data_IF_876199798064
#
_entry.id   IF_876199798064
#
_cell.length_a   1.000
_cell.length_b   1.000
_cell.length_c   1.000
_cell.angle_alpha   90.00
_cell.angle_beta   90.00
_cell.angle_gamma   90.00
#
_symmetry.space_group_name_H-M   'P 1'
#
loop_
_entity.id
_entity.type
_entity.pdbx_description
1 polymer ?
#
# COMPACT_ATOMS: atom_id res chain seq x y z
N UNK A 1 14.32 -4.83 -29.85
CA UNK A 1 13.80 -4.24 -28.93
C UNK A 1 14.64 -4.61 -27.66
N UNK A 2 15.63 -3.81 -27.23
CA UNK A 2 16.49 -4.68 -26.36
C UNK A 2 16.12 -3.59 -24.67
N UNK A 3 15.41 -4.50 -24.02
CA UNK A 3 15.29 -4.34 -22.74
C UNK A 3 16.24 -5.88 -22.21
N UNK A 4 17.38 -4.91 -22.00
CA UNK A 4 18.68 -5.05 -20.76
C UNK A 4 18.97 -6.37 -21.22
N UNK A 5 20.02 -5.93 -22.50
CA UNK A 5 21.56 -6.75 -22.47
C UNK A 5 22.50 -6.34 -21.63
N UNK A 6 22.86 -5.96 -20.48
CA UNK A 6 23.57 -5.95 -19.50
C UNK A 6 23.65 -7.20 -19.23
N UNK A 7 24.29 -8.26 -19.56
CA UNK A 7 25.22 -9.01 -18.89
C UNK A 7 25.27 -10.29 -19.39
N UNK A 8 26.19 -10.44 -20.26
CA UNK A 8 26.19 -11.48 -21.47
C UNK A 8 27.95 -12.22 -20.36
N UNK A 9 28.23 -11.40 -19.38
CA UNK A 9 29.40 -12.24 -18.57
C UNK A 9 29.31 -11.67 -17.05
N UNK A 10 28.35 -13.13 -16.66
CA UNK A 10 27.82 -13.93 -15.39
C UNK A 10 28.23 -13.02 -14.15
N UNK A 11 27.89 -11.72 -13.96
CA UNK A 11 27.83 -11.29 -12.95
C UNK A 11 25.89 -10.53 -13.01
N UNK A 12 25.16 -10.77 -11.50
CA UNK A 12 24.01 -10.51 -10.79
C UNK A 12 23.15 -9.73 -11.92
N UNK A 13 22.24 -10.39 -12.35
CA UNK A 13 21.05 -9.76 -13.41
C UNK A 13 20.20 -9.30 -12.07
N UNK A 14 20.16 -7.69 -12.04
CA UNK A 14 19.56 -7.05 -10.73
C UNK A 14 18.07 -6.72 -11.19
N UNK A 15 17.93 -7.53 -12.71
CA UNK A 15 16.40 -6.71 -13.34
C UNK A 15 15.45 -8.07 -13.00
N UNK A 16 14.06 -7.39 -12.99
CA UNK A 16 13.33 -8.25 -12.91
C UNK A 16 12.42 -9.07 -13.56
N UNK A 17 12.38 -9.22 -14.78
CA UNK A 17 12.65 -10.05 -15.78
C UNK A 17 14.07 -10.15 -17.00
N UNK A 18 14.35 -11.35 -17.10
CA UNK A 18 16.14 -11.71 -17.70
C UNK A 18 14.92 -12.37 -19.17
N UNK A 19 15.14 -12.46 -20.24
CA UNK A 19 15.45 -12.75 -21.46
C UNK A 19 16.30 -13.31 -22.59
N UNK A 20 16.93 -14.80 -21.82
CA UNK A 20 18.31 -15.48 -22.67
C UNK A 20 17.71 -16.27 -23.72
N UNK A 21 18.22 -15.61 -24.91
CA UNK A 21 18.16 -16.79 -25.91
C UNK A 21 19.50 -17.87 -26.13
N UNK A 22 18.92 -18.86 -26.15
CA UNK A 22 19.55 -20.31 -26.20
C UNK A 22 18.89 -20.96 -27.46
N UNK A 23 19.50 -20.76 -28.29
CA UNK A 23 18.93 -21.21 -29.74
C UNK A 23 19.02 -22.88 -29.62
N UNK A 24 17.31 -23.47 -29.97
CA UNK A 24 16.41 -22.15 -30.89
C UNK A 24 15.36 -21.78 -29.43
N UNK A 25 15.63 -21.60 -28.52
CA UNK A 25 14.63 -21.39 -27.55
C UNK A 25 14.75 -20.24 -27.25
N UNK A 26 13.91 -19.31 -26.52
CA UNK A 26 13.84 -18.15 -25.90
C UNK A 26 13.52 -18.46 -24.40
N UNK A 27 14.27 -18.27 -23.43
CA UNK A 27 14.35 -18.70 -22.26
C UNK A 27 13.70 -17.34 -21.36
N UNK A 28 12.49 -17.62 -20.72
CA UNK A 28 12.20 -16.05 -19.63
C UNK A 28 12.71 -16.60 -18.22
N UNK A 29 13.29 -15.78 -17.45
CA UNK A 29 13.55 -15.99 -15.95
C UNK A 29 12.77 -14.98 -15.41
N UNK A 30 12.13 -15.15 -13.99
CA UNK A 30 11.41 -14.09 -13.64
C UNK A 30 11.85 -14.20 -11.91
N UNK A 31 12.55 -12.74 -11.89
CA UNK A 31 12.98 -12.64 -10.60
C UNK A 31 11.79 -12.22 -8.95
N UNK A 32 11.32 -13.38 -8.79
CA UNK A 32 10.67 -13.19 -8.14
C UNK A 32 10.95 -12.97 -6.39
N UNK A 33 11.62 -12.76 -5.89
CA UNK A 33 12.86 -11.78 -4.75
C UNK A 33 12.50 -10.59 -5.29
N UNK A 34 12.63 -10.10 -6.63
CA UNK A 34 12.45 -8.91 -6.53
C UNK A 34 11.15 -8.42 -6.78
N UNK A 35 10.25 -9.15 -7.39
CA UNK A 35 9.01 -8.81 -7.40
C UNK A 35 7.96 -8.75 -6.41
N UNK A 36 8.63 -9.92 -5.33
CA UNK A 36 7.94 -9.59 -4.01
C UNK A 36 8.61 -8.74 -3.19
N UNK A 37 9.54 -7.89 -3.14
CA UNK A 37 10.25 -6.81 -2.73
C UNK A 37 9.21 -5.37 -3.07
N UNK A 38 9.29 -5.43 -4.21
CA UNK A 38 8.06 -4.46 -5.24
C UNK A 38 6.96 -4.47 -4.65
N UNK A 39 6.00 -5.75 -4.00
CA UNK A 39 4.81 -5.67 -3.65
C UNK A 39 4.84 -5.39 -2.16
N UNK A 40 5.58 -5.39 -1.54
CA UNK A 40 5.81 -5.27 0.15
C UNK A 40 6.11 -3.74 0.21
N UNK A 41 6.74 -2.83 -1.00
CA UNK A 41 6.80 -2.06 -0.68
C UNK A 41 5.65 -1.03 -1.45
N UNK A 42 4.47 -1.40 -1.86
CA UNK A 42 3.21 -1.72 -2.30
C UNK A 42 2.57 -1.12 -1.49
N UNK A 43 2.63 -2.04 -0.51
CA UNK A 43 1.75 -2.53 0.49
C UNK A 43 0.69 -1.17 0.94
N UNK A 44 1.26 -0.49 1.74
CA UNK A 44 0.87 0.95 2.92
C UNK A 44 0.25 1.83 1.12
N UNK A 45 0.15 1.66 0.45
CA UNK A 45 -0.34 2.55 -0.55
C UNK A 45 -1.75 2.03 -0.95
N UNK A 46 -1.66 0.79 -1.21
CA UNK A 46 -2.56 -0.21 -1.65
C UNK A 46 -3.90 -0.19 -0.68
N UNK A 47 -3.23 -0.30 0.66
CA UNK A 47 -3.82 -0.12 2.02
C UNK A 47 -4.51 0.87 1.99
N UNK A 48 -3.62 1.87 2.19
CA UNK A 48 -4.75 3.02 2.10
C UNK A 48 -5.42 3.87 1.26
N UNK A 49 -5.05 3.33 -0.14
CA UNK A 49 -6.21 3.21 -1.53
C UNK A 49 -7.71 2.53 -1.01
N UNK A 50 -7.36 1.87 -0.61
CA UNK A 50 -8.32 0.91 -0.02
C UNK A 50 -9.27 1.40 0.83
N UNK A 51 -8.33 1.63 1.83
CA UNK A 51 -9.54 2.47 2.53
C UNK A 51 -10.03 3.97 2.31
N UNK A 52 -9.61 4.42 1.08
CA UNK A 52 -10.48 5.97 0.85
C UNK A 52 -11.65 5.20 -0.10
N UNK A 53 -11.32 4.13 -0.40
CA UNK A 53 -12.43 3.19 -1.41
C UNK A 53 -13.77 3.01 -0.52
N UNK A 54 -13.02 2.26 0.97
CA UNK A 54 -14.00 1.78 1.38
C UNK A 54 -15.00 2.48 2.52
N UNK A 55 -13.71 3.81 2.98
CA UNK A 55 -14.52 5.21 3.66
C UNK A 55 -15.37 5.66 2.89
N UNK A 56 -15.75 5.90 1.16
CA UNK A 56 -16.42 6.28 0.24
C UNK A 56 -17.82 5.97 0.79
N UNK A 57 -17.59 3.82 0.11
CA UNK A 57 -18.72 3.35 -0.02
C UNK A 57 -19.35 3.26 1.28
N UNK A 58 -19.10 3.58 2.60
CA UNK A 58 -19.23 3.14 3.64
C UNK A 58 -20.20 4.60 4.29
N UNK A 59 -19.59 5.72 3.68
CA UNK A 59 -20.72 6.84 3.83
C UNK A 59 -21.74 6.78 3.21
N UNK A 60 -21.57 6.34 2.01
CA UNK A 60 -22.58 6.84 0.98
C UNK A 60 -23.74 5.04 0.64
N UNK A 61 -23.45 4.44 1.92
CA UNK A 61 -24.45 3.18 1.42
C UNK A 61 -26.19 3.12 1.53
N UNK A 62 -26.80 4.37 1.99
CA UNK A 62 -27.93 4.54 1.52
C UNK A 62 -28.51 4.84 0.32
N UNK A 63 -27.46 5.81 -0.22
CA UNK A 63 -27.52 6.07 -1.41
C UNK A 63 -26.96 5.32 -2.63
N UNK A 64 -26.06 4.53 -2.51
CA UNK A 64 -25.53 3.59 -2.99
C UNK A 64 -27.04 2.33 -3.97
N UNK A 65 -27.38 2.08 -2.27
CA UNK A 65 -28.60 1.13 -2.30
C UNK A 65 -30.05 1.73 -3.34
N UNK A 66 -30.28 2.97 -3.02
CA UNK A 66 -31.16 3.44 -3.80
C UNK A 66 -30.20 3.41 -5.17
N UNK A 67 -29.65 4.14 -5.81
CA UNK A 67 -28.97 3.32 -7.04
C UNK A 67 -28.81 2.52 -7.62
N UNK A 68 -29.10 1.10 -6.95
CA UNK A 68 -28.65 0.19 -7.08
C UNK A 68 -27.27 -0.41 -7.63
N UNK A 69 -26.62 0.13 -6.34
CA UNK A 69 -24.72 0.13 -6.40
C UNK A 69 -25.18 -0.95 -4.81
N UNK A 70 -24.34 -2.13 -5.66
CA UNK A 70 -24.12 -3.04 -4.18
C UNK A 70 -22.80 -3.13 -3.99
N UNK A 71 -21.90 -2.62 -3.58
CA UNK A 71 -21.00 -2.07 -2.86
C UNK A 71 -20.65 -2.81 -1.49
N UNK A 72 -19.53 -3.81 -1.65
CA UNK A 72 -19.02 -4.42 -0.66
C UNK A 72 -19.82 -4.30 0.79
N UNK A 73 -19.63 -2.62 1.39
CA UNK A 73 -20.47 -2.44 2.25
C UNK A 73 -21.62 -2.82 2.39
N UNK A 74 -22.53 -3.21 1.39
CA UNK A 74 -23.86 -3.99 1.59
C UNK A 74 -24.02 -4.94 1.89
N UNK A 75 -23.08 -5.92 1.46
CA UNK A 75 -23.02 -7.31 2.20
C UNK A 75 -22.29 -7.57 3.57
N UNK A 76 -21.22 -6.85 3.74
CA UNK A 76 -20.78 -6.78 4.93
C UNK A 76 -21.44 -6.35 5.98
N UNK A 77 -22.03 -5.26 5.71
CA UNK A 77 -22.42 -4.17 6.79
C UNK A 77 -21.29 -3.40 7.18
N UNK A 78 -21.95 -2.46 7.71
CA UNK A 78 -21.31 -0.77 8.07
C UNK A 78 -20.39 -1.26 9.50
N UNK A 79 -20.72 -1.89 9.91
CA UNK A 79 -19.55 -2.53 12.00
C UNK A 79 -18.89 -3.09 11.23
N UNK A 80 -18.94 -4.46 10.48
CA UNK A 80 -17.85 -4.99 9.85
C UNK A 80 -16.83 -4.27 9.29
N UNK A 81 -17.46 -3.07 8.69
CA UNK A 81 -16.31 -2.26 7.37
C UNK A 81 -15.26 -1.08 8.27
N UNK A 82 -15.76 -1.07 8.97
CA UNK A 82 -15.32 0.20 9.85
C UNK A 82 -14.11 -0.66 10.68
N UNK A 83 -14.11 -2.27 10.94
CA UNK A 83 -13.14 -3.13 11.68
C UNK A 83 -12.48 -2.75 10.68
N UNK A 84 -12.96 -3.06 9.74
CA UNK A 84 -11.95 -3.60 8.02
C UNK A 84 -10.86 -2.54 7.36
N UNK A 85 -11.76 -1.14 7.83
CA UNK A 85 -11.16 -0.18 7.82
C UNK A 85 -9.75 0.23 8.74
N UNK A 86 -10.03 0.04 10.14
CA UNK A 86 -8.63 -0.14 11.30
C UNK A 86 -7.71 -1.28 10.92
N UNK A 87 -8.29 -2.74 10.17
CA UNK A 87 -7.49 -3.21 10.13
C UNK A 87 -6.54 -3.26 8.46
N UNK A 88 -6.96 -2.49 7.69
CA UNK A 88 -6.23 -2.10 6.57
C UNK A 88 -5.02 -1.07 6.68
N UNK A 89 -5.06 0.06 7.75
CA UNK A 89 -4.02 0.48 8.13
C UNK A 89 -3.19 -0.28 9.08
N UNK A 90 -3.68 -1.26 10.27
CA UNK A 90 -2.56 -1.98 10.60
C UNK A 90 -1.94 -2.43 9.70
N UNK A 91 -2.34 -3.45 8.61
CA UNK A 91 -1.69 -4.09 7.71
C UNK A 91 -0.83 -2.98 7.14
N UNK A 92 -1.11 -1.88 7.08
CA UNK A 92 -0.02 -0.89 6.19
C UNK A 92 1.00 -0.38 7.12
N UNK A 93 0.53 -0.21 8.49
CA UNK A 93 1.93 -0.32 9.56
C UNK A 93 2.59 -1.51 9.97
N UNK A 94 2.17 -2.62 9.74
CA UNK A 94 3.20 -4.07 9.61
C UNK A 94 4.24 -4.07 8.88
N UNK A 95 3.56 -3.59 7.25
CA UNK A 95 4.40 -3.92 6.06
C UNK A 95 5.48 -2.83 6.37
N UNK A 96 5.42 -1.44 6.80
CA UNK A 96 6.89 -1.06 6.70
C UNK A 96 7.61 -1.46 7.84
N UNK A 97 7.46 -2.19 9.17
CA UNK A 97 7.64 -2.49 9.94
C UNK A 97 8.47 -3.51 9.45
N UNK A 98 8.12 -4.60 8.81
CA UNK A 98 8.51 -5.77 8.10
C UNK A 98 9.62 -5.56 7.09
N UNK A 99 9.60 -4.69 6.48
CA UNK A 99 9.72 -4.21 4.92
C UNK A 99 11.36 -3.81 4.97
N UNK A 100 12.30 -3.35 5.99
CA UNK A 100 13.69 -2.42 6.33
C UNK A 100 14.14 -4.43 5.92
N UNK A 101 13.72 -5.67 7.30
CA UNK A 101 14.66 -6.77 7.54
C UNK A 101 14.07 -7.71 5.86
N UNK A 102 13.76 -7.08 5.14
CA UNK A 102 13.81 -7.85 3.22
C UNK A 102 14.55 -6.56 2.76
N UNK A 103 14.92 -5.72 3.42
CA UNK A 103 15.67 -4.78 2.12
C UNK A 103 15.10 -3.92 1.64
N UNK A 104 13.82 -3.80 2.08
CA UNK A 104 12.83 -2.88 1.07
C UNK A 104 12.93 -1.71 1.21
N UNK A 105 12.96 -1.33 2.50
CA UNK A 105 13.16 0.38 2.92
C UNK A 105 14.22 0.51 4.38
N UNK A 106 14.95 1.38 3.76
CA UNK A 106 15.89 1.70 5.44
C UNK A 106 15.01 1.79 6.48
N UNK A 107 15.77 1.56 7.78
CA UNK A 107 15.15 1.85 8.56
C UNK A 107 15.08 3.46 9.09
N UNK A 108 15.00 4.13 8.31
CA UNK A 108 14.40 5.65 8.86
C UNK A 108 13.08 5.66 8.09
N UNK A 109 12.78 5.22 7.61
CA UNK A 109 11.17 4.56 7.20
C UNK A 109 10.07 4.14 8.53
N UNK A 110 10.77 4.13 9.16
CA UNK A 110 9.84 4.05 10.90
C UNK A 110 9.69 5.32 11.08
N UNK A 111 9.97 6.51 11.13
CA UNK A 111 9.45 7.61 10.96
C UNK A 111 7.69 7.65 10.69
N UNK A 112 7.64 6.76 10.18
CA UNK A 112 5.65 6.50 9.50
C UNK A 112 5.32 6.61 11.02
N UNK A 113 5.85 5.35 11.85
CA UNK A 113 5.08 4.91 12.83
C UNK A 113 4.66 5.92 13.93
N UNK A 114 5.26 7.47 13.89
CA UNK A 114 5.08 8.70 14.48
C UNK A 114 3.62 9.04 13.87
N UNK A 115 2.94 8.93 13.08
CA UNK A 115 1.72 9.03 12.01
C UNK A 115 0.01 8.32 12.52
N UNK A 116 1.23 7.44 13.54
CA UNK A 116 -0.14 5.89 14.26
C UNK A 116 -1.17 6.61 14.51
N UNK A 117 -0.90 7.57 15.99
CA UNK A 117 -1.95 8.29 16.89
C UNK A 117 -2.83 9.10 15.85
N UNK A 118 -2.21 9.96 15.07
CA UNK A 118 -3.14 10.67 14.08
C UNK A 118 -3.82 9.66 13.49
N UNK A 119 -3.36 8.43 13.04
CA UNK A 119 -4.20 7.53 12.13
C UNK A 119 -5.54 7.15 12.76
N UNK A 120 -5.54 6.60 14.21
CA UNK A 120 -6.00 6.37 15.45
C UNK A 120 -7.08 7.24 15.26
N UNK A 121 -6.64 8.34 15.90
CA UNK A 121 -7.61 9.01 16.23
C UNK A 121 -8.53 9.52 15.08
N UNK A 122 -8.27 9.53 14.16
CA UNK A 122 -8.87 10.09 12.56
C UNK A 122 -9.85 8.44 12.38
N UNK A 123 -9.42 7.60 13.09
CA UNK A 123 -10.46 6.19 12.48
C UNK A 123 -11.44 6.15 13.87
N UNK A 124 -10.99 6.99 15.16
CA UNK A 124 -12.13 6.96 16.14
C UNK A 124 -12.90 7.64 16.02
N UNK A 125 -12.84 8.97 14.93
CA UNK A 125 -13.83 9.88 14.84
C UNK A 125 -14.72 9.09 13.21
N UNK A 126 -13.93 8.61 12.58
CA UNK A 126 -15.14 7.92 11.83
C UNK A 126 -15.67 7.23 11.94
N UNK A 127 -15.27 6.51 12.88
CA UNK A 127 -16.45 5.11 13.51
C UNK A 127 -17.75 5.89 14.44
N UNK A 128 -17.23 6.72 15.37
CA UNK A 128 -18.49 7.66 16.29
C UNK A 128 -18.93 8.18 15.08
N UNK A 129 -18.27 8.97 13.79
CA UNK A 129 -19.51 9.45 13.06
C UNK A 129 -19.22 9.28 11.46
N UNK A 130 -19.98 8.43 10.89
CA UNK A 130 -19.61 7.90 9.21
C UNK A 130 -20.67 9.43 8.47
N UNK A 131 -19.65 10.08 7.93
CA UNK A 131 -20.12 11.39 6.79
C UNK A 131 -19.51 11.89 6.13
N UNK A 132 -19.83 11.99 5.02
CA UNK A 132 -19.19 12.09 3.91
C UNK A 132 -18.65 13.18 3.69
N UNK A 133 -18.77 14.58 4.42
CA UNK A 133 -18.78 15.84 4.23
C UNK A 133 -17.83 16.31 5.98
N UNK A 134 -17.93 15.03 6.63
CA UNK A 134 -16.85 15.81 8.41
C UNK A 134 -15.78 14.02 8.25
N UNK A 135 -16.62 13.06 7.99
CA UNK A 135 -14.99 12.09 8.59
C UNK A 135 -14.41 11.24 7.24
N UNK A 136 -15.02 11.40 5.86
CA UNK A 136 -14.51 11.10 4.56
C UNK A 136 -12.99 11.30 4.57
N UNK A 137 -13.19 12.96 4.53
CA UNK A 137 -12.00 13.47 3.94
C UNK A 137 -10.72 12.73 4.97
N UNK A 138 -10.75 12.57 6.51
CA UNK A 138 -9.84 11.74 7.31
C UNK A 138 -9.35 11.02 6.20
N UNK A 139 -9.91 9.83 5.98
CA UNK A 139 -9.08 8.95 5.03
C UNK A 139 -8.59 9.10 3.74
N UNK A 140 -8.62 10.31 3.42
CA UNK A 140 -7.65 11.11 2.47
C UNK A 140 -6.75 11.39 3.20
N UNK A 141 -6.80 12.39 4.48
CA UNK A 141 -5.48 13.11 5.40
C UNK A 141 -4.59 11.09 5.63
N UNK A 142 -5.70 10.19 5.91
CA UNK A 142 -4.59 9.37 6.43
C UNK A 142 -3.67 8.76 5.57
N UNK A 143 -3.95 8.96 4.02
CA UNK A 143 -3.65 8.66 3.13
C UNK A 143 -2.28 9.06 2.86
N UNK A 144 -2.61 10.61 2.97
CA UNK A 144 -1.44 11.61 3.02
C UNK A 144 -0.09 11.50 3.32
N UNK A 145 -1.02 11.31 5.36
CA UNK A 145 0.19 11.28 6.10
C UNK A 145 1.38 9.85 6.20
N UNK A 146 0.57 8.68 5.91
CA UNK A 146 1.15 7.33 5.88
C UNK A 146 2.31 7.35 4.41
N UNK A 147 1.51 8.17 3.21
CA UNK A 147 2.43 7.39 2.42
C UNK A 147 3.56 8.60 2.09
N UNK A 148 3.64 9.83 2.57
CA UNK A 148 4.03 10.79 2.70
C UNK A 148 5.13 10.60 3.35
N UNK A 149 4.92 9.82 4.65
CA UNK A 149 6.26 9.67 5.86
C UNK A 149 7.13 8.55 5.40
N UNK A 150 6.42 7.55 4.65
CA UNK A 150 6.82 6.70 4.04
C UNK A 150 8.50 6.70 3.02
N UNK A 151 7.72 7.98 2.16
CA UNK A 151 8.54 8.42 1.06
C UNK A 151 9.47 8.96 1.80
N UNK A 152 9.36 10.30 2.81
CA UNK A 152 10.03 11.27 3.17
C UNK A 152 11.40 10.03 4.33
N UNK A 153 10.88 9.54 4.90
CA UNK A 153 11.61 8.42 5.90
C UNK A 153 12.79 7.63 4.71
N UNK A 154 12.29 6.88 3.82
CA UNK A 154 12.94 6.37 2.36
C UNK A 154 14.27 7.62 2.18
N UNK A 155 13.52 8.75 1.68
CA UNK A 155 14.41 9.79 1.23
C UNK A 155 15.77 9.84 2.00
N UNK A 156 15.46 9.97 3.46
CA UNK A 156 16.34 10.23 4.57
C UNK A 156 17.34 9.14 4.35
N UNK A 157 16.87 8.56 4.29
CA UNK A 157 17.37 6.53 4.56
C UNK A 157 18.49 6.91 2.79
N UNK A 158 18.17 7.18 2.36
CA UNK A 158 19.11 7.34 0.82
C UNK A 158 20.13 8.52 1.28
N UNK A 159 20.21 9.27 2.14
CA UNK A 159 20.78 10.42 1.93
C UNK A 159 22.04 10.37 3.05
N UNK A 160 21.75 9.51 4.00
CA UNK A 160 22.63 8.75 5.26
C UNK A 160 23.00 7.78 4.37
N UNK A 161 22.90 7.04 4.01
CA UNK A 161 24.08 5.87 3.34
C UNK A 161 25.39 6.51 2.49
#
# INVERSE_FOLDING_TARGET
>A
VNIIVDNIEGKNTKGLFILEYQAPDLVGKVNVAGFLKILVACVPLIMTTANIMLANNTCDLEEDVINRRYTIVYYLGRPFCVELYLALYVISYLSVIAAPFFGVFPWTAYLNLLTFPVVFKNYKKFKGDISKERTFPLAIQNFVLINFSVFLGTLIGIFLK
#
